data_IF_701620437187
#
_entry.id   IF_701620437187
#
_cell.length_a   1.000
_cell.length_b   1.000
_cell.length_c   1.000
_cell.angle_alpha   90.00
_cell.angle_beta   90.00
_cell.angle_gamma   90.00
#
_symmetry.space_group_name_H-M   'P 1'
#
loop_
_entity.id
_entity.type
_entity.pdbx_description
1 polymer ?
#
# COMPACT_ATOMS: atom_id res chain seq x y z
N UNK A 1 -25.46 -0.83 -4.97
CA UNK A 1 -23.90 -1.00 -6.09
C UNK A 1 -23.12 -1.07 -5.25
N UNK A 2 -22.15 -2.25 -5.26
CA UNK A 2 -21.15 -1.93 -4.64
C UNK A 2 -20.00 -1.18 -5.28
N UNK A 3 -19.18 -0.44 -4.96
CA UNK A 3 -17.80 0.51 -5.40
C UNK A 3 -17.01 -0.53 -5.88
N UNK A 4 -15.91 -0.92 -6.58
CA UNK A 4 -14.76 -1.04 -6.25
C UNK A 4 -13.58 -0.14 -6.33
N UNK A 5 -12.43 -0.30 -5.28
CA UNK A 5 -11.66 0.61 -5.33
C UNK A 5 -10.25 -0.53 -5.42
N UNK A 6 -9.41 0.56 -5.90
CA UNK A 6 -7.77 -0.08 -6.07
C UNK A 6 -7.04 0.16 -4.59
N UNK A 7 -6.35 -1.02 -4.48
CA UNK A 7 -5.78 -1.10 -3.14
C UNK A 7 -4.21 -0.91 -2.97
N UNK A 8 -4.23 -1.04 -2.21
CA UNK A 8 -2.66 -1.07 -1.66
C UNK A 8 -2.32 -1.36 0.03
N UNK A 9 -1.45 -2.89 -0.54
CA UNK A 9 -1.12 -3.40 0.99
C UNK A 9 -0.46 -2.84 1.26
N UNK A 10 -0.14 -2.21 2.83
CA UNK A 10 0.63 -1.43 3.36
C UNK A 10 0.94 -2.73 4.61
N UNK A 11 2.52 -2.71 5.29
CA UNK A 11 2.63 -3.32 6.53
C UNK A 11 2.95 -2.34 7.28
N UNK A 12 2.05 -3.06 8.66
CA UNK A 12 1.74 -2.28 9.98
C UNK A 12 3.40 -1.74 10.45
N UNK A 13 3.33 -0.31 10.76
CA UNK A 13 2.19 0.45 11.24
C UNK A 13 2.38 1.78 10.38
N UNK A 14 2.58 1.62 9.00
CA UNK A 14 2.72 2.74 7.92
C UNK A 14 1.58 2.58 7.31
N UNK A 15 0.42 2.11 7.22
CA UNK A 15 -0.68 2.57 6.77
C UNK A 15 -1.67 3.36 7.83
N UNK A 16 -1.11 3.09 8.99
CA UNK A 16 -1.79 4.13 10.04
C UNK A 16 -0.75 5.35 10.04
N UNK A 17 0.65 5.34 10.00
CA UNK A 17 1.01 6.67 9.82
C UNK A 17 0.86 7.50 8.81
N UNK A 18 0.21 6.81 7.22
CA UNK A 18 0.37 7.64 6.23
C UNK A 18 -1.61 8.19 5.98
N UNK A 19 -2.53 7.40 6.75
CA UNK A 19 -3.50 8.24 7.25
C UNK A 19 -3.59 9.15 8.33
N UNK A 20 -2.25 9.32 8.89
CA UNK A 20 -2.28 10.45 10.43
C UNK A 20 -1.28 11.18 9.34
N UNK A 21 -0.75 11.39 8.58
CA UNK A 21 0.07 12.45 7.87
C UNK A 21 1.18 12.42 8.34
N UNK A 22 1.13 11.81 9.27
CA UNK A 22 3.03 11.37 9.93
C UNK A 22 4.04 10.96 8.90
N UNK A 23 3.67 10.07 7.42
CA UNK A 23 4.30 9.42 6.70
C UNK A 23 4.04 9.99 5.26
N UNK A 24 4.34 10.86 4.98
CA UNK A 24 4.24 11.63 3.88
C UNK A 24 4.70 10.92 2.56
N UNK A 25 5.82 9.87 2.31
CA UNK A 25 6.23 9.05 1.25
C UNK A 25 6.40 7.70 1.46
N UNK A 26 5.65 7.24 0.40
CA UNK A 26 5.74 6.03 0.28
C UNK A 26 6.78 5.40 -0.66
N UNK A 27 7.66 4.51 -0.09
CA UNK A 27 8.86 3.88 -1.30
C UNK A 27 8.68 2.84 -1.20
N UNK A 28 8.42 2.37 -3.05
CA UNK A 28 8.33 0.73 -3.23
C UNK A 28 9.56 0.16 -4.44
N UNK A 29 9.74 -1.19 -4.97
CA UNK A 29 10.61 -1.52 -6.19
C UNK A 29 9.78 -1.31 -7.15
N UNK A 30 8.79 -0.92 -7.08
CA UNK A 30 7.82 -0.83 -8.41
C UNK A 30 7.16 -0.02 -8.53
N UNK A 31 6.61 0.47 -10.24
CA UNK A 31 6.21 1.99 -10.13
C UNK A 31 4.86 1.69 -10.47
N UNK A 32 3.73 2.00 -10.15
CA UNK A 32 2.59 2.03 -11.32
C UNK A 32 2.38 2.61 -12.81
N UNK A 33 1.77 2.26 -13.43
CA UNK A 33 1.91 2.34 -14.41
C UNK A 33 1.73 4.10 -15.08
N UNK A 34 0.61 4.71 -13.97
CA UNK A 34 -0.24 5.86 -14.48
C UNK A 34 -0.08 6.80 -12.87
N UNK A 35 0.39 7.66 -12.88
CA UNK A 35 0.49 8.71 -11.82
C UNK A 35 -0.18 10.16 -11.86
N UNK A 36 -1.10 10.57 -10.66
CA UNK A 36 -1.50 10.08 -9.51
C UNK A 36 -2.42 8.97 -9.61
N UNK A 37 -2.05 7.54 -8.49
CA UNK A 37 -3.23 6.97 -8.32
C UNK A 37 -4.02 7.54 -7.25
N UNK A 38 -5.43 7.57 -8.01
CA UNK A 38 -6.73 8.17 -7.53
C UNK A 38 -7.18 7.52 -6.64
N UNK A 39 -8.61 7.63 -5.64
CA UNK A 39 -9.67 6.70 -5.21
C UNK A 39 -8.55 5.23 -4.66
N UNK A 40 -7.68 5.40 -3.97
CA UNK A 40 -6.86 4.53 -3.36
C UNK A 40 -6.99 4.13 -2.29
N UNK A 41 -7.25 2.53 -1.79
CA UNK A 41 -7.38 2.38 -0.25
C UNK A 41 -6.29 1.88 0.05
N UNK A 42 -5.81 2.32 1.00
CA UNK A 42 -4.51 1.83 1.64
C UNK A 42 -5.14 0.57 3.17
N UNK A 43 -4.92 -0.69 2.51
CA UNK A 43 -5.12 -2.04 3.51
C UNK A 43 -3.89 -2.33 4.58
N UNK A 44 -4.13 -2.02 5.57
CA UNK A 44 -2.90 -2.33 6.64
C UNK A 44 -3.07 -3.72 7.06
N UNK A 45 -1.59 -4.29 6.77
CA UNK A 45 -1.78 -5.87 7.30
C UNK A 45 -0.65 -5.76 8.36
N UNK A 46 0.22 -7.11 8.83
CA UNK A 46 0.76 -8.03 9.49
C UNK A 46 1.99 -8.45 9.17
N UNK A 47 1.97 -9.01 7.53
CA UNK A 47 2.69 -9.58 7.05
C UNK A 47 3.61 -8.97 6.60
N UNK A 48 5.27 -9.26 7.64
CA UNK A 48 6.15 -8.59 6.58
C UNK A 48 6.73 -9.86 5.74
N UNK A 49 7.39 -9.09 4.51
CA UNK A 49 8.03 -9.61 3.31
C UNK A 49 9.30 -10.10 3.88
N UNK A 50 9.39 -11.26 4.86
CA UNK A 50 10.86 -11.44 4.99
C UNK A 50 11.24 -12.55 4.35
N UNK A 51 10.82 -13.41 3.58
CA UNK A 51 11.70 -14.61 2.78
C UNK A 51 11.35 -13.89 1.14
N UNK A 52 11.84 -14.04 0.39
CA UNK A 52 11.97 -13.71 -0.90
C UNK A 52 10.89 -14.28 -1.45
N UNK A 53 9.94 -15.52 -1.02
CA UNK A 53 8.83 -15.83 -1.55
C UNK A 53 7.32 -14.97 -1.34
N UNK A 54 7.63 -14.09 -0.39
CA UNK A 54 7.02 -13.43 -0.22
C UNK A 54 5.82 -12.28 -0.56
N UNK A 55 7.10 -11.55 -1.57
CA UNK A 55 6.76 -10.90 -2.66
C UNK A 55 5.42 -11.66 -3.56
N UNK A 56 4.50 -10.95 -3.99
CA UNK A 56 3.39 -11.65 -4.86
C UNK A 56 3.84 -11.02 -6.00
N UNK A 57 4.18 -11.96 -7.04
CA UNK A 57 4.35 -11.65 -8.46
C UNK A 57 3.24 -11.08 -9.23
#
# INVERSE_FOLDING_TARGET
MKRQFLALSIVTPNGTRIAEGIKTLEVRSWIPTQLPVKDLLIVENQNFLVKDTDEEE
#
